data_IF_582292048169
#
_entry.id   IF_582292048169
#
_cell.length_a   1.000
_cell.length_b   1.000
_cell.length_c   1.000
_cell.angle_alpha   90.00
_cell.angle_beta   90.00
_cell.angle_gamma   90.00
#
_symmetry.space_group_name_H-M   'P 1'
#
loop_
_entity.id
_entity.type
_entity.pdbx_description
1 polymer ?
#
# COMPACT_ATOMS: atom_id res chain seq x y z
N UNK A 1 -22.13 -8.82 -20.53
CA UNK A 1 -21.29 -7.25 -20.54
C UNK A 1 -19.96 -7.97 -19.88
N UNK A 2 -18.87 -7.68 -20.42
CA UNK A 2 -17.58 -8.16 -20.19
C UNK A 2 -17.33 -6.96 -18.91
N UNK A 3 -17.71 -7.13 -17.03
CA UNK A 3 -17.41 -6.32 -16.34
C UNK A 3 -15.74 -5.83 -16.62
N UNK A 4 -15.54 -4.92 -15.61
CA UNK A 4 -14.27 -4.47 -15.49
C UNK A 4 -13.60 -4.51 -14.08
N UNK A 5 -12.74 -4.75 -13.72
CA UNK A 5 -12.17 -4.90 -12.35
C UNK A 5 -10.99 -3.83 -12.45
N UNK A 6 -10.77 -3.19 -11.31
CA UNK A 6 -10.33 -2.06 -10.28
C UNK A 6 -9.53 -2.20 -9.05
N UNK A 7 -8.56 -2.35 -9.26
CA UNK A 7 -7.23 -2.70 -7.55
C UNK A 7 -6.91 -1.48 -7.59
N UNK A 8 -7.22 -1.05 -6.10
CA UNK A 8 -6.44 0.26 -5.98
C UNK A 8 -4.98 -0.74 -5.28
N UNK A 9 -4.42 -0.10 -5.22
CA UNK A 9 -2.51 0.01 -4.72
C UNK A 9 -2.40 0.70 -4.42
N UNK A 10 -1.12 0.82 -3.51
CA UNK A 10 -0.11 2.08 -3.40
C UNK A 10 1.28 1.45 -3.86
N UNK A 11 1.99 2.47 -3.99
CA UNK A 11 3.09 2.56 -4.97
C UNK A 11 4.35 1.45 -4.05
N UNK A 12 4.29 1.17 -2.85
CA UNK A 12 4.91 -0.01 -2.57
C UNK A 12 4.65 -1.49 -3.07
N UNK A 13 3.47 -1.82 -3.41
CA UNK A 13 3.15 -2.84 -4.15
C UNK A 13 3.10 -3.06 -5.46
N UNK A 14 2.70 -1.56 -6.34
CA UNK A 14 3.17 -1.45 -7.74
C UNK A 14 4.99 -1.66 -7.80
N UNK A 15 5.88 -1.03 -7.18
CA UNK A 15 7.08 -1.58 -6.93
C UNK A 15 7.08 -3.13 -7.05
N UNK A 16 6.63 -3.85 -6.47
CA UNK A 16 7.22 -5.32 -6.22
C UNK A 16 6.16 -6.09 -7.51
N UNK A 17 4.94 -5.45 -7.79
CA UNK A 17 4.61 -5.47 -9.35
C UNK A 17 5.73 -5.45 -10.73
N UNK A 18 6.34 -4.70 -10.17
CA UNK A 18 7.73 -4.48 -11.46
C UNK A 18 8.97 -5.18 -11.10
N UNK A 19 9.00 -5.65 -9.78
CA UNK A 19 10.51 -6.33 -9.85
C UNK A 19 10.13 -7.75 -10.25
N UNK A 20 11.29 -8.60 -11.15
CA UNK A 20 11.32 -9.19 -11.48
C UNK A 20 11.86 -10.98 -10.78
N UNK A 21 11.84 -10.55 -9.61
CA UNK A 21 12.25 -11.56 -8.74
C UNK A 21 10.76 -11.84 -8.62
N UNK A 22 9.64 -12.17 -8.84
CA UNK A 22 8.65 -12.63 -8.56
C UNK A 22 7.91 -13.40 -9.93
N UNK A 23 8.80 -13.33 -10.79
CA UNK A 23 8.32 -13.89 -12.45
C UNK A 23 9.52 -14.48 -12.57
N UNK A 24 10.51 -15.28 -11.92
CA UNK A 24 11.48 -16.08 -12.02
C UNK A 24 10.81 -17.48 -12.49
N UNK A 25 9.91 -18.25 -11.60
CA UNK A 25 9.53 -19.20 -12.17
C UNK A 25 8.29 -19.48 -13.14
N UNK A 26 8.32 -18.56 -13.78
CA UNK A 26 7.64 -18.06 -15.03
C UNK A 26 7.97 -18.33 -16.11
N UNK A 27 7.77 -19.26 -17.09
CA UNK A 27 8.59 -19.37 -18.58
C UNK A 27 8.77 -18.48 -19.09
N UNK A 28 8.07 -17.75 -19.66
CA UNK A 28 7.46 -16.41 -20.02
C UNK A 28 8.25 -15.13 -19.70
N UNK A 29 8.83 -15.49 -18.07
CA UNK A 29 9.03 -13.97 -17.13
C UNK A 29 8.22 -13.53 -16.59
N UNK A 30 8.77 -12.05 -16.76
CA UNK A 30 7.29 -10.90 -16.73
C UNK A 30 6.41 -10.70 -17.48
N UNK A 31 6.62 -10.61 -18.90
CA UNK A 31 5.73 -10.92 -20.29
C UNK A 31 4.57 -11.34 -19.96
N UNK A 32 4.99 -12.47 -19.50
CA UNK A 32 3.82 -13.82 -19.09
C UNK A 32 2.96 -12.99 -17.64
N UNK A 33 3.77 -13.09 -16.77
CA UNK A 33 3.38 -11.97 -15.11
C UNK A 33 2.76 -11.34 -15.89
N UNK A 34 2.74 -10.36 -16.58
CA UNK A 34 1.58 -8.97 -16.45
C UNK A 34 1.10 -9.38 -17.78
N UNK A 35 1.06 -10.27 -18.71
CA UNK A 35 0.31 -10.85 -19.43
C UNK A 35 -1.23 -11.78 -18.56
N UNK A 36 -0.88 -12.16 -17.58
CA UNK A 36 -1.71 -12.71 -16.58
C UNK A 36 -2.49 -11.64 -15.94
N UNK A 37 -1.66 -10.89 -15.28
CA UNK A 37 -2.49 -9.67 -14.49
C UNK A 37 -3.33 -8.63 -15.46
N UNK A 38 -3.07 -8.36 -16.19
CA UNK A 38 -3.75 -7.40 -16.97
C UNK A 38 -4.41 -8.04 -17.85
N UNK A 39 -5.12 -8.81 -17.83
CA UNK A 39 -6.49 -9.53 -18.49
C UNK A 39 -7.31 -8.17 -19.35
N UNK A 40 -8.16 -8.11 -20.48
CA UNK A 40 -8.78 -7.21 -20.70
C UNK A 40 -9.90 -7.10 -19.59
N UNK A 41 -10.14 -5.65 -19.24
CA UNK A 41 -11.17 -4.84 -18.37
C UNK A 41 -10.43 -5.51 -16.84
N UNK A 42 -9.11 -5.58 -16.40
CA UNK A 42 -8.53 -5.05 -15.44
C UNK A 42 -7.44 -4.27 -15.73
N UNK A 43 -7.83 -3.32 -14.40
CA UNK A 43 -6.87 -1.73 -14.13
C UNK A 43 -6.20 -1.56 -12.57
N UNK A 44 -5.03 -0.98 -12.49
CA UNK A 44 -4.52 -0.54 -11.15
C UNK A 44 -4.91 0.63 -11.28
N UNK A 45 -5.40 1.43 -9.92
CA UNK A 45 -5.44 2.53 -9.75
C UNK A 45 -4.65 2.63 -8.17
N UNK A 46 -3.52 3.83 -8.71
CA UNK A 46 -2.61 3.52 -7.96
C UNK A 46 -2.70 4.81 -6.47
N UNK A 47 -2.64 4.91 -5.70
CA UNK A 47 -2.60 5.87 -4.69
C UNK A 47 -0.98 5.99 -4.91
N UNK A 48 -0.51 7.61 -4.71
CA UNK A 48 0.56 8.08 -4.84
C UNK A 48 0.56 7.90 -3.27
N UNK A 49 2.19 8.08 -3.17
CA UNK A 49 2.85 8.15 -1.44
C UNK A 49 4.20 8.77 -1.34
N UNK A 50 4.93 8.36 -0.11
CA UNK A 50 6.41 8.94 -0.53
C UNK A 50 6.88 7.37 -0.16
N UNK A 51 8.55 7.02 -1.06
CA UNK A 51 9.28 6.75 -0.69
C UNK A 51 10.06 6.41 0.57
N UNK A 52 10.14 5.00 1.27
CA UNK A 52 10.61 5.25 2.26
C UNK A 52 12.04 5.78 2.54
N UNK A 53 12.61 5.30 1.49
CA UNK A 53 14.04 5.64 1.39
C UNK A 53 14.44 6.62 1.10
N UNK A 54 13.89 7.42 0.28
CA UNK A 54 14.33 9.11 -0.52
C UNK A 54 13.62 9.91 0.06
N UNK A 55 12.51 9.36 0.77
CA UNK A 55 11.41 10.64 1.06
C UNK A 55 10.55 11.17 -0.30
N UNK A 56 11.11 10.90 -1.43
CA UNK A 56 10.34 11.67 -2.45
C UNK A 56 8.44 11.11 -2.45
N UNK A 57 7.46 12.02 -2.72
CA UNK A 57 6.95 11.72 -3.66
C UNK A 57 6.45 11.35 -4.76
N UNK A 58 6.08 10.15 -4.90
CA UNK A 58 6.18 8.70 -6.09
C UNK A 58 4.85 8.58 -6.43
N UNK A 59 4.15 8.69 -7.68
CA UNK A 59 3.27 8.31 -8.15
C UNK A 59 3.49 7.10 -9.47
N UNK A 60 2.57 6.14 -9.85
CA UNK A 60 2.70 5.81 -10.95
C UNK A 60 3.52 6.46 -11.87
N UNK A 61 3.64 7.32 -12.22
CA UNK A 61 4.22 7.86 -13.58
C UNK A 61 5.57 8.44 -13.36
N UNK A 62 5.60 8.24 -12.06
CA UNK A 62 7.35 8.82 -11.62
C UNK A 62 7.75 7.55 -10.70
N UNK A 63 7.28 6.28 -10.39
CA UNK A 63 7.92 5.01 -10.21
C UNK A 63 9.17 5.06 -11.25
N UNK A 64 10.63 4.75 -10.36
CA UNK A 64 11.74 4.05 -10.67
C UNK A 64 10.99 2.65 -10.73
N UNK A 65 11.38 1.98 -11.90
CA UNK A 65 11.38 0.74 -12.37
C UNK A 65 12.49 0.53 -12.95
N UNK A 66 12.72 -1.03 -12.64
CA UNK A 66 13.93 -2.09 -12.99
C UNK A 66 14.17 -1.70 -14.41
N UNK A 67 15.21 -1.46 -15.46
CA UNK A 67 15.88 -1.03 -16.55
C UNK A 67 14.95 -2.11 -17.60
N UNK A 68 15.07 -3.65 -17.23
CA UNK A 68 14.44 -4.59 -18.03
C UNK A 68 12.79 -4.48 -18.20
N UNK A 69 11.96 -3.92 -17.37
CA UNK A 69 10.48 -3.49 -16.89
C UNK A 69 10.33 -2.11 -17.74
N UNK A 70 10.85 -1.31 -18.27
CA UNK A 70 10.61 0.17 -18.34
C UNK A 70 9.61 0.30 -19.73
N UNK A 71 9.62 -0.67 -20.51
CA UNK A 71 9.16 -0.04 -21.81
C UNK A 71 7.78 -0.81 -21.82
N UNK A 72 7.60 -2.23 -21.09
CA UNK A 72 6.35 -2.99 -20.53
C UNK A 72 5.61 -1.91 -19.20
N UNK A 73 6.13 -1.47 -18.65
CA UNK A 73 5.82 -0.33 -17.47
C UNK A 73 4.99 0.95 -18.25
N UNK A 74 5.97 1.49 -19.17
CA UNK A 74 5.65 2.44 -19.74
C UNK A 74 4.48 1.84 -20.88
N UNK A 75 4.28 1.21 -21.86
CA UNK A 75 3.11 0.63 -22.12
C UNK A 75 2.18 0.43 -21.84
N UNK A 76 2.10 -0.36 -20.61
CA UNK A 76 0.81 -0.30 -19.21
C UNK A 76 0.20 0.79 -19.11
N UNK A 77 1.51 1.91 -18.48
CA UNK A 77 0.81 3.77 -18.61
C UNK A 77 -0.07 4.38 -19.64
N UNK A 78 0.66 3.78 -20.91
CA UNK A 78 0.18 4.45 -22.42
C UNK A 78 -1.40 3.93 -22.20
N UNK A 79 -1.49 2.31 -22.23
CA UNK A 79 -2.87 1.33 -22.55
C UNK A 79 -3.62 2.43 -21.22
N UNK A 80 -3.75 2.87 -20.27
CA UNK A 80 -4.25 3.18 -18.97
C UNK A 80 -4.55 2.13 -18.11
N UNK A 81 -3.62 1.22 -18.34
CA UNK A 81 -3.94 -0.21 -17.51
C UNK A 81 -3.17 0.27 -16.17
N UNK A 82 -2.50 1.07 -15.64
CA UNK A 82 -2.05 1.72 -15.04
C UNK A 82 -2.68 3.52 -14.46
N UNK A 83 -3.22 3.66 -13.84
CA UNK A 83 -3.76 4.88 -13.72
C UNK A 83 -3.22 5.29 -12.44
N UNK A 84 -2.91 6.81 -11.73
CA UNK A 84 -2.56 7.48 -10.58
C UNK A 84 -4.21 7.83 -9.83
N UNK A 85 -4.62 8.02 -9.30
CA UNK A 85 -5.41 8.30 -8.61
C UNK A 85 -5.68 9.96 -8.13
N UNK A 86 -6.67 10.62 -9.11
CA UNK A 86 -6.21 12.06 -8.91
C UNK A 86 -6.90 12.30 -7.34
N UNK A 87 -6.71 13.56 -7.01
CA UNK A 87 -7.59 14.19 -6.04
C UNK A 87 -6.54 13.93 -4.48
N UNK A 88 -5.67 12.53 -4.18
CA UNK A 88 -4.69 12.26 -3.22
C UNK A 88 -4.41 13.55 -2.53
N UNK A 89 -4.63 14.10 -1.74
CA UNK A 89 -3.88 14.94 -0.83
C UNK A 89 -2.05 14.46 0.00
N UNK A 90 -1.46 15.45 -0.74
CA UNK A 90 0.11 15.25 -0.05
C UNK A 90 0.46 15.45 1.43
N UNK A 91 -0.60 15.79 2.01
CA UNK A 91 -0.76 15.82 3.21
C UNK A 91 -0.98 14.22 4.02
N UNK A 92 -1.47 13.15 3.49
CA UNK A 92 -1.73 12.01 4.33
C UNK A 92 -0.20 11.62 4.99
N UNK A 93 -0.55 11.89 6.27
CA UNK A 93 0.46 10.70 7.24
C UNK A 93 1.00 9.80 6.12
N UNK A 94 2.42 9.23 6.29
CA UNK A 94 3.20 8.38 6.10
C UNK A 94 3.05 7.25 6.83
N UNK A 95 1.92 6.31 6.99
CA UNK A 95 1.59 5.49 7.95
C UNK A 95 1.54 3.95 6.99
N UNK A 96 2.44 3.56 7.76
CA UNK A 96 2.56 1.57 7.51
C UNK A 96 2.05 0.96 8.38
N UNK A 97 0.68 0.54 7.91
CA UNK A 97 0.04 -0.39 8.85
C UNK A 97 0.77 -1.82 9.98
N UNK A 98 1.96 -2.29 9.04
CA UNK A 98 2.81 -2.68 9.31
C UNK A 98 3.67 -2.45 10.88
N UNK A 99 3.60 -0.99 10.67
CA UNK A 99 4.40 -0.33 11.84
C UNK A 99 2.77 -0.20 13.00
N UNK A 100 1.94 0.70 12.24
CA UNK A 100 0.94 0.50 13.84
C UNK A 100 0.34 -0.74 13.98
N UNK A 101 0.19 -1.80 13.39
CA UNK A 101 0.22 -3.25 13.61
C UNK A 101 1.58 -3.71 15.25
N UNK A 102 2.83 -3.25 14.45
CA UNK A 102 3.77 -3.32 15.53
C UNK A 102 3.86 -2.47 17.05
N UNK A 103 3.93 -1.20 16.34
CA UNK A 103 2.78 -0.28 17.62
C UNK A 103 1.99 -0.88 18.68
N UNK A 104 0.70 -1.20 18.10
CA UNK A 104 -0.37 -1.93 18.93
C UNK A 104 0.21 -3.06 19.82
N UNK A 105 0.56 -3.86 18.90
CA UNK A 105 1.50 -5.20 19.69
C UNK A 105 2.40 -4.96 20.46
N UNK A 106 3.17 -4.19 20.36
CA UNK A 106 4.01 -3.68 21.45
C UNK A 106 3.93 -2.78 22.47
N UNK A 107 2.67 -2.34 22.89
CA UNK A 107 2.29 -1.42 23.72
C UNK A 107 2.51 -0.03 23.85
N UNK A 108 3.48 0.68 22.15
CA UNK A 108 3.42 1.77 22.39
C UNK A 108 2.61 2.98 21.80
N UNK A 109 2.84 3.96 22.34
CA UNK A 109 1.64 5.22 22.06
C UNK A 109 1.79 5.86 20.53
N UNK A 110 0.95 6.38 19.44
CA UNK A 110 1.27 7.31 18.87
C UNK A 110 0.41 6.47 17.50
N UNK A 111 0.28 5.45 17.75
CA UNK A 111 -0.45 4.50 16.55
C UNK A 111 -2.22 5.36 16.03
N UNK A 112 -2.48 6.02 17.52
CA UNK A 112 -3.81 6.35 17.42
C UNK A 112 -4.24 7.52 16.39
N UNK A 113 -3.05 8.10 16.08
CA UNK A 113 -3.12 9.40 15.68
C UNK A 113 -3.38 8.87 13.93
N UNK A 114 -3.44 7.55 13.51
CA UNK A 114 -3.47 7.24 12.42
C UNK A 114 -4.60 6.26 11.77
N UNK A 115 -5.02 6.10 12.71
CA UNK A 115 -6.75 5.72 12.98
C UNK A 115 -7.51 6.69 13.36
N UNK A 116 -8.99 6.14 12.58
CA UNK A 116 -10.20 6.71 12.98
C UNK A 116 -10.52 6.80 14.40
N UNK A 117 -10.70 7.49 15.62
CA UNK A 117 -10.54 7.63 17.19
C UNK A 117 -11.89 6.31 17.33
N UNK A 118 -12.67 6.40 16.49
CA UNK A 118 -14.30 5.01 17.07
C UNK A 118 -13.10 3.46 16.55
N UNK A 119 -12.14 3.42 15.55
CA UNK A 119 -11.35 2.63 15.75
C UNK A 119 -10.14 2.18 16.53
N UNK A 120 -10.06 3.55 17.26
CA UNK A 120 -8.62 3.34 18.24
C UNK A 120 -9.58 3.04 19.66
N UNK A 121 -10.88 3.13 19.41
CA UNK A 121 -11.50 2.83 20.50
C UNK A 121 -12.10 1.20 20.87
N UNK A 122 -12.43 1.08 19.18
CA UNK A 122 -12.47 -0.56 19.41
C UNK A 122 -11.35 -1.03 19.55
N UNK A 123 -10.26 -1.69 19.27
CA UNK A 123 -8.88 -2.13 19.28
C UNK A 123 -8.62 -1.80 20.48
N UNK A 124 -8.52 -1.09 21.52
CA UNK A 124 -8.66 -0.90 22.94
C UNK A 124 -9.47 -1.75 23.81
N UNK A 125 -10.75 -1.57 23.33
CA UNK A 125 -11.78 -1.88 23.96
C UNK A 125 -11.48 -3.83 24.10
N UNK A 126 -11.81 -4.27 22.30
CA UNK A 126 -11.46 -5.60 22.22
C UNK A 126 -10.27 -6.36 22.10
N UNK A 127 -9.72 -5.54 23.10
CA UNK A 127 -7.82 -6.00 21.86
C UNK A 127 -7.32 -6.83 21.05
N UNK A 128 -7.88 -5.61 20.54
CA UNK A 128 -7.70 -6.19 18.72
C UNK A 128 -6.24 -6.15 18.23
N UNK A 129 -5.67 -7.08 17.35
CA UNK A 129 -4.58 -7.19 16.98
C UNK A 129 -3.22 -7.43 18.23
N UNK A 130 -3.44 -8.38 19.07
CA UNK A 130 -2.85 -7.85 20.13
C UNK A 130 -2.06 -6.78 20.90
N UNK A 131 -3.21 -6.00 21.18
CA UNK A 131 -3.10 -4.55 22.11
C UNK A 131 -2.74 -5.08 23.02
N UNK A 132 -1.81 -4.60 23.77
CA UNK A 132 -1.24 -4.33 24.84
C UNK A 132 -1.44 -3.16 25.69
N UNK A 133 -2.37 -3.23 26.98
CA UNK A 133 -2.59 -1.69 27.39
C UNK A 133 -1.28 -0.87 28.26
N UNK A 134 -0.91 -0.14 27.70
CA UNK A 134 0.25 0.33 28.74
C UNK A 134 0.34 0.31 30.33
N UNK A 135 1.31 0.54 30.99
CA UNK A 135 1.29 0.39 32.64
C UNK A 135 0.65 1.99 33.04
N UNK A 136 1.04 3.32 32.04
CA UNK A 136 -0.17 4.38 32.31
C UNK A 136 -1.82 3.79 32.52
N UNK A 137 -2.24 2.69 31.91
CA UNK A 137 -4.05 3.50 31.20
C UNK A 137 -4.37 2.88 32.41
N UNK A 138 -3.77 2.30 33.11
CA UNK A 138 -4.53 1.27 34.30
C UNK A 138 -5.12 2.97 35.64
N UNK A 139 -4.46 3.72 35.48
CA UNK A 139 -4.61 4.87 36.29
C UNK A 139 -5.72 5.83 36.33
N UNK A 140 -6.35 6.04 34.60
CA UNK A 140 -7.26 6.79 34.52
C UNK A 140 -8.96 6.22 34.37
N UNK A 141 -8.97 4.35 34.88
CA UNK A 141 -9.99 3.78 35.30
C UNK A 141 -10.74 4.05 36.67
N UNK A 142 -10.24 4.63 37.82
CA UNK A 142 -10.35 4.64 38.72
C UNK A 142 -10.53 6.35 39.68
N UNK A 143 -11.00 6.87 38.80
CA UNK A 143 -11.46 8.55 38.91
C UNK A 143 -12.61 8.50 38.22
#
# INVERSE_FOLDING_TARGET
TKGSVGFVIGVPLLSKISDLYFYSDLSGGILEGMGRLFLPGVKLFVHPGYDSVTGAYVTGHTLSVPKACRDIYQFLLQQGKIVDLAGTEKDLPVCSSSEILRNIRGGRSGWEVNVPAGVAALIRRRRLFGYRAQKGDRARKSA
#
